data_IF_865782700306
#
_entry.id   IF_865782700306
#
_cell.length_a   1.000
_cell.length_b   1.000
_cell.length_c   1.000
_cell.angle_alpha   90.00
_cell.angle_beta   90.00
_cell.angle_gamma   90.00
#
_symmetry.space_group_name_H-M   'P 1'
#
loop_
_entity.id
_entity.type
_entity.pdbx_description
1 polymer ?
#
# COMPACT_ATOMS: atom_id res chain seq x y z
N UNK A 1 20.32 -11.36 17.38
CA UNK A 1 19.04 -10.73 17.38
C UNK A 1 19.08 -9.15 17.49
N UNK A 2 19.37 -8.77 16.37
CA UNK A 2 19.73 -6.82 16.25
C UNK A 2 20.90 -6.71 15.04
N UNK A 3 20.04 -7.30 14.05
CA UNK A 3 21.15 -6.61 12.91
C UNK A 3 19.96 -6.23 11.33
N UNK A 4 19.00 -6.45 11.51
CA UNK A 4 17.65 -6.28 10.73
C UNK A 4 17.10 -5.28 10.98
N UNK A 5 16.86 -4.66 12.49
CA UNK A 5 16.27 -3.33 13.11
C UNK A 5 17.21 -2.03 12.31
N UNK A 6 18.45 -2.00 12.18
CA UNK A 6 19.10 -0.86 11.80
C UNK A 6 19.48 -0.43 10.06
N UNK A 7 19.07 -1.81 9.21
CA UNK A 7 18.87 -1.31 7.78
C UNK A 7 17.62 -1.19 7.19
N UNK A 8 16.97 -1.16 8.37
CA UNK A 8 15.11 -0.26 7.67
C UNK A 8 14.81 1.07 8.05
N UNK A 9 15.93 1.53 8.67
CA UNK A 9 15.99 3.09 9.15
C UNK A 9 16.64 3.91 7.96
N UNK A 10 17.42 2.97 6.70
CA UNK A 10 18.03 3.83 6.00
C UNK A 10 17.95 3.38 4.42
N UNK A 11 16.87 2.41 4.56
CA UNK A 11 16.67 1.78 2.53
C UNK A 11 15.35 2.53 2.64
N UNK A 12 14.54 3.04 1.45
CA UNK A 12 13.45 3.52 1.28
C UNK A 12 12.47 2.23 0.77
N UNK A 13 11.04 1.91 2.31
CA UNK A 13 10.45 1.09 1.85
C UNK A 13 9.18 1.36 1.09
N UNK A 14 9.03 0.16 0.20
CA UNK A 14 7.52 -0.43 -0.21
C UNK A 14 6.73 -0.85 0.32
N UNK A 15 5.49 -1.17 0.02
CA UNK A 15 4.23 -2.13 1.13
C UNK A 15 4.06 -2.71 -0.94
N UNK A 16 4.30 -3.71 -0.93
CA UNK A 16 3.97 -4.90 -2.24
C UNK A 16 2.95 -5.21 -1.71
N UNK A 17 1.90 -5.92 -2.70
CA UNK A 17 0.94 -7.15 -2.03
C UNK A 17 0.96 -8.01 -3.17
N UNK A 18 0.55 -9.41 -2.64
CA UNK A 18 0.19 -10.57 -4.03
C UNK A 18 -1.04 -10.83 -4.25
N UNK A 19 -0.90 -11.20 -5.62
CA UNK A 19 -2.24 -12.42 -5.76
C UNK A 19 -2.62 -13.42 -4.98
N UNK A 20 -1.56 -13.93 -4.04
CA UNK A 20 -2.14 -14.89 -2.83
C UNK A 20 -2.68 -14.44 -1.40
N UNK A 21 -2.92 -12.99 -1.73
CA UNK A 21 -3.50 -12.36 -0.54
C UNK A 21 -2.40 -12.10 0.47
N UNK A 22 -0.90 -12.44 0.03
CA UNK A 22 -0.10 -11.79 1.06
C UNK A 22 0.57 -10.55 0.42
N UNK A 23 1.20 -9.55 1.74
CA UNK A 23 2.17 -8.63 1.72
C UNK A 23 3.11 -8.48 2.15
N UNK A 24 4.36 -7.72 1.30
CA UNK A 24 5.77 -7.69 1.75
C UNK A 24 5.68 -6.17 2.24
N UNK A 25 6.50 -5.28 3.37
CA UNK A 25 7.33 -4.23 3.58
C UNK A 25 8.45 -4.42 2.76
N UNK A 26 9.44 -4.46 1.98
CA UNK A 26 10.71 -4.42 1.59
C UNK A 26 11.00 -3.65 0.71
N UNK A 27 12.47 -2.70 0.70
CA UNK A 27 12.96 -2.25 -0.40
C UNK A 27 12.51 -2.12 -1.74
N UNK A 28 12.56 -1.48 -2.69
CA UNK A 28 11.91 -1.21 -4.49
C UNK A 28 13.19 -3.00 -4.59
N UNK A 29 12.59 -3.11 -5.75
CA UNK A 29 13.08 -3.99 -6.77
C UNK A 29 14.61 -3.55 -7.59
N UNK A 30 15.58 -4.11 -7.83
CA UNK A 30 16.77 -2.80 -8.38
C UNK A 30 16.49 -2.94 -9.64
N UNK A 31 16.06 -4.18 -10.28
CA UNK A 31 14.96 -4.63 -11.70
C UNK A 31 14.17 -5.64 -11.52
N UNK A 32 13.02 -4.79 -12.50
CA UNK A 32 11.59 -5.29 -12.34
C UNK A 32 11.81 -6.38 -13.77
N UNK A 33 11.61 -7.45 -13.94
CA UNK A 33 11.94 -8.44 -14.82
C UNK A 33 10.73 -7.62 -15.96
N UNK A 34 9.95 -7.05 -15.67
CA UNK A 34 8.01 -6.27 -16.40
C UNK A 34 8.32 -5.02 -16.10
N UNK A 35 8.45 -3.78 -16.74
CA UNK A 35 8.22 -2.68 -15.85
C UNK A 35 6.28 -2.41 -15.42
N UNK A 36 6.36 -3.38 -14.11
CA UNK A 36 5.08 -3.27 -13.76
C UNK A 36 5.04 -1.23 -13.08
N UNK A 37 3.90 -0.70 -12.44
CA UNK A 37 3.53 -0.26 -11.75
C UNK A 37 4.30 -0.15 -10.34
N UNK A 38 5.31 0.73 -9.60
CA UNK A 38 5.59 0.70 -8.76
C UNK A 38 5.03 1.26 -7.75
N UNK A 39 5.05 0.02 -6.01
CA UNK A 39 4.72 1.28 -5.06
C UNK A 39 4.90 2.59 -4.57
N UNK A 40 4.32 3.05 -3.85
CA UNK A 40 4.75 4.30 -3.30
C UNK A 40 6.32 4.07 -2.68
N UNK A 41 7.13 4.60 -2.55
CA UNK A 41 8.33 4.39 -2.01
C UNK A 41 8.82 5.51 -0.48
N UNK A 42 9.17 4.75 0.23
CA UNK A 42 9.66 5.45 1.48
C UNK A 42 8.33 5.72 1.95
N UNK A 43 7.56 4.73 2.20
CA UNK A 43 6.46 4.67 3.77
C UNK A 43 6.70 4.85 5.29
N UNK A 44 7.74 4.26 4.99
CA UNK A 44 8.53 4.31 6.10
C UNK A 44 8.85 5.83 7.24
N UNK A 45 9.07 6.64 6.35
CA UNK A 45 9.68 8.09 6.57
C UNK A 45 8.57 8.98 7.11
N UNK A 46 7.52 8.96 6.68
CA UNK A 46 6.60 9.55 7.10
C UNK A 46 5.43 9.09 9.11
N UNK A 47 6.43 7.87 8.93
CA UNK A 47 5.44 7.01 9.86
C UNK A 47 5.77 7.84 11.55
N UNK A 48 6.88 8.31 11.67
CA UNK A 48 7.27 8.98 13.40
C UNK A 48 6.83 10.13 13.33
N UNK A 49 6.26 11.02 12.06
CA UNK A 49 5.90 12.16 11.91
C UNK A 49 4.51 12.24 11.84
N UNK A 50 3.55 11.68 12.12
CA UNK A 50 2.42 11.63 12.03
C UNK A 50 1.55 10.91 12.88
N UNK A 51 0.64 11.35 12.99
CA UNK A 51 -0.54 9.77 14.03
C UNK A 51 -0.83 9.08 13.12
N UNK A 52 -1.00 7.96 14.02
CA UNK A 52 -0.44 6.44 13.75
C UNK A 52 -1.83 6.30 12.34
N UNK A 53 -3.18 6.90 12.63
CA UNK A 53 -4.50 6.71 12.36
C UNK A 53 -3.90 7.17 10.26
N UNK A 54 -3.55 8.82 10.79
CA UNK A 54 -3.37 9.49 9.61
C UNK A 54 -1.93 8.93 8.84
N UNK A 55 -0.68 8.32 9.20
CA UNK A 55 0.20 7.42 8.32
C UNK A 55 -0.96 6.18 7.52
N UNK A 56 -1.47 5.13 8.64
CA UNK A 56 -2.53 4.26 7.95
C UNK A 56 -3.36 4.66 6.40
N UNK A 57 -3.85 5.60 6.86
CA UNK A 57 -4.83 6.36 5.53
C UNK A 57 -3.77 6.64 4.34
N UNK A 58 -3.01 7.45 4.85
CA UNK A 58 -1.84 7.79 3.95
C UNK A 58 -1.66 6.71 2.49
N UNK A 59 -0.81 5.63 3.61
CA UNK A 59 -0.75 4.09 3.25
C UNK A 59 -1.73 3.52 2.15
N UNK A 60 -2.77 3.71 2.87
CA UNK A 60 -3.80 2.83 2.37
C UNK A 60 -4.41 3.55 0.96
N UNK A 61 -4.43 4.75 0.81
CA UNK A 61 -4.84 5.91 -0.13
C UNK A 61 -3.70 5.53 -1.33
N UNK A 62 -2.63 4.98 -1.05
CA UNK A 62 -1.13 4.80 -1.75
C UNK A 62 -1.34 3.73 -2.64
N UNK A 63 -1.81 3.11 -1.73
CA UNK A 63 -2.02 1.41 -2.04
C UNK A 63 -3.30 1.17 -3.51
N UNK A 64 -4.27 1.91 -2.82
CA UNK A 64 -5.31 1.85 -3.74
C UNK A 64 -4.90 2.87 -5.32
N UNK A 65 -3.99 3.74 -5.35
CA UNK A 65 -3.73 4.36 -6.55
C UNK A 65 -2.79 3.16 -7.39
N UNK A 66 -2.13 2.44 -6.24
CA UNK A 66 -0.91 1.74 -6.78
C UNK A 66 -1.79 0.01 -7.45
N UNK A 67 -2.36 -0.31 -6.75
CA UNK A 67 -3.57 -1.08 -7.04
C UNK A 67 -4.36 -0.66 -8.75
N UNK A 68 -4.84 0.08 -8.54
CA UNK A 68 -5.81 0.90 -9.85
C UNK A 68 -4.66 1.09 -11.08
N UNK A 69 -3.31 1.24 -10.47
CA UNK A 69 -2.09 1.50 -11.99
C UNK A 69 -1.98 -0.13 -12.59
N UNK A 70 -1.64 -0.79 -11.47
CA UNK A 70 -1.56 -2.23 -12.07
C UNK A 70 -2.74 -2.77 -12.47
N UNK A 71 -4.14 -2.79 -12.62
CA UNK A 71 -5.33 -2.88 -12.83
C UNK A 71 -4.98 -2.33 -14.15
N UNK A 72 -4.61 -1.19 -14.34
CA UNK A 72 -5.02 -0.46 -15.84
C UNK A 72 -3.74 -1.44 -16.55
N UNK A 73 -2.61 -1.57 -15.98
CA UNK A 73 -1.29 -1.89 -16.60
C UNK A 73 -1.18 -3.32 -17.25
N UNK A 74 -2.25 -4.43 -16.77
CA UNK A 74 -2.89 -5.32 -17.13
C UNK A 74 -4.15 -5.14 -17.89
N UNK A 75 -4.46 -4.26 -17.99
CA UNK A 75 -6.11 -3.75 -18.66
C UNK A 75 -5.70 -3.36 -19.85
N UNK A 76 -4.18 -3.24 -20.02
CA UNK A 76 -4.28 -2.33 -21.70
C UNK A 76 -4.46 -3.02 -22.56
N UNK A 77 -4.70 -4.14 -22.62
CA UNK A 77 -5.09 -4.99 -23.80
C UNK A 77 -6.69 -4.73 -24.26
N UNK A 78 -7.41 -4.35 -22.86
CA UNK A 78 -8.64 -4.76 -22.86
C UNK A 78 -9.39 -3.62 -23.86
N UNK A 79 -10.61 -4.14 -24.66
CA UNK A 79 -11.01 -2.80 -25.10
C UNK A 79 -12.15 -1.47 -24.38
N UNK A 80 -12.53 -0.36 -24.60
CA UNK A 80 -12.89 0.39 -23.78
C UNK A 80 -14.20 -0.30 -22.91
N UNK A 81 -15.23 -1.07 -23.69
CA UNK A 81 -16.06 -1.51 -22.66
C UNK A 81 -15.94 -2.80 -21.59
N UNK A 82 -14.83 -3.21 -22.26
CA UNK A 82 -14.13 -4.17 -21.11
C UNK A 82 -13.63 -3.06 -19.58
N UNK A 83 -12.71 -2.44 -20.18
CA UNK A 83 -12.12 -1.33 -19.17
C UNK A 83 -13.09 -0.80 -17.91
N UNK A 84 -13.80 -0.47 -18.92
CA UNK A 84 -15.56 0.05 -18.25
C UNK A 84 -16.13 -0.84 -16.98
N UNK A 85 -16.40 -2.32 -17.83
CA UNK A 85 -16.92 -3.27 -17.05
C UNK A 85 -15.70 -3.69 -15.66
N UNK A 86 -14.46 -3.67 -15.68
CA UNK A 86 -13.46 -4.14 -15.20
C UNK A 86 -13.21 -2.96 -14.01
N UNK A 87 -13.91 -1.76 -14.35
CA UNK A 87 -13.86 -0.36 -13.54
C UNK A 87 -15.02 -0.31 -12.34
N UNK A 88 -16.18 -0.63 -13.28
CA UNK A 88 -17.30 -1.26 -12.63
C UNK A 88 -16.96 -1.68 -11.23
N UNK A 89 -16.53 -3.15 -11.64
CA UNK A 89 -16.47 -4.36 -10.63
C UNK A 89 -15.67 -3.75 -9.70
N UNK A 90 -14.04 -3.19 -9.84
CA UNK A 90 -13.41 -2.27 -8.50
C UNK A 90 -14.26 -1.43 -7.81
N UNK A 91 -15.54 -0.68 -8.33
CA UNK A 91 -15.82 0.10 -7.29
C UNK A 91 -17.36 -0.52 -6.71
N UNK A 92 -17.48 -1.67 -7.08
CA UNK A 92 -18.25 -2.66 -6.16
C UNK A 92 -17.43 -2.52 -5.12
N UNK A 93 -16.44 -2.82 -4.06
CA UNK A 93 -15.34 -2.88 -3.20
C UNK A 93 -14.83 -1.21 -2.81
N UNK A 94 -15.06 -1.34 -1.28
CA UNK A 94 -14.75 -0.51 -0.65
C UNK A 94 -13.24 -0.51 -0.77
N UNK A 95 -12.82 1.05 -1.10
CA UNK A 95 -10.75 0.99 -1.09
C UNK A 95 -10.62 0.93 -0.08
N UNK A 96 -9.37 0.62 0.13
CA UNK A 96 -8.36 0.72 1.44
C UNK A 96 -8.57 1.76 2.23
N UNK A 97 -8.77 2.54 2.01
CA UNK A 97 -8.58 4.30 2.66
C UNK A 97 -9.62 4.16 3.26
N UNK A 98 -11.18 4.02 2.45
CA UNK A 98 -12.52 3.13 3.17
C UNK A 98 -12.26 2.55 4.60
N UNK A 99 -12.06 1.48 3.79
CA UNK A 99 -12.03 0.26 4.49
C UNK A 99 -10.62 0.68 6.44
N UNK A 100 -9.74 1.60 5.97
CA UNK A 100 -9.08 1.69 7.43
C UNK A 100 -9.74 2.74 7.86
N UNK A 101 -10.59 4.02 7.10
CA UNK A 101 -11.08 4.70 7.76
C UNK A 101 -12.22 4.20 9.18
N UNK A 102 -12.93 3.41 8.20
CA UNK A 102 -14.51 2.96 9.24
C UNK A 102 -13.79 1.33 10.36
N UNK A 103 -12.56 1.03 10.14
CA UNK A 103 -12.04 0.82 11.29
C UNK A 103 -12.12 1.23 12.56
N UNK A 104 -12.95 0.85 13.60
CA UNK A 104 -12.67 1.44 15.03
C UNK A 104 -13.05 0.45 16.23
N UNK A 105 -11.74 0.72 17.29
CA UNK A 105 -11.39 1.50 17.20
C UNK A 105 -10.04 1.97 17.17
N UNK A 106 -9.35 2.86 17.03
CA UNK A 106 -8.00 2.99 16.52
C UNK A 106 -7.81 3.06 18.27
N UNK A 107 -7.63 2.51 19.09
CA UNK A 107 -7.04 2.22 20.42
C UNK A 107 -5.65 3.19 20.23
N UNK A 108 -5.81 4.19 21.29
CA UNK A 108 -4.79 5.19 21.42
C UNK A 108 -4.25 3.96 22.27
N UNK A 109 -2.37 3.35 21.69
CA UNK A 109 -1.55 2.92 22.91
C UNK A 109 -1.39 3.53 23.80
N UNK A 110 -1.96 2.44 24.76
CA UNK A 110 -1.76 3.43 26.47
C UNK A 110 -0.55 3.31 26.46
N UNK A 111 -0.05 4.59 27.16
CA UNK A 111 1.75 5.03 27.09
C UNK A 111 1.92 4.25 28.28
N UNK A 112 2.71 2.94 27.87
CA UNK A 112 3.17 2.60 29.10
C UNK A 112 3.86 3.50 30.21
N UNK A 113 2.85 4.10 31.24
CA UNK A 113 4.20 5.02 32.42
C UNK A 113 5.40 3.93 32.57
N UNK A 114 6.27 4.51 31.73
CA UNK A 114 7.69 4.79 32.40
C UNK A 114 8.88 4.66 31.50
#
# INVERSE_FOLDING_TARGET
MRVSTLRAIREDLCLYAYPNKKWQVTPPFEQLPQRLPEPVLGINFARDGMQRKDWLLLVAAHCDVWLLSLVSFFGSWLTRDERTRLFDRLNELPTLYEEAENRHPWIPETSPEK
#
